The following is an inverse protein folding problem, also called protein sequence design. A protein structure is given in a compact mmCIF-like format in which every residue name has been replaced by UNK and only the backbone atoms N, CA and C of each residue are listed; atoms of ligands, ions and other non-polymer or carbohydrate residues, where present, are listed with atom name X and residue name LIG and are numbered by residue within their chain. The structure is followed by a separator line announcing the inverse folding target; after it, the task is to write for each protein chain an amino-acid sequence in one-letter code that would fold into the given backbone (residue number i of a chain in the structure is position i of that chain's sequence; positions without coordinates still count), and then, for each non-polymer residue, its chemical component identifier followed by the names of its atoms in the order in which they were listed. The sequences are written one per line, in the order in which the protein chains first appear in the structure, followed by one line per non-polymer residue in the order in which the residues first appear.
data_IF_406821888242
#
_entry.id   IF_406821888242
#
_cell.length_a   1.000
_cell.length_b   1.000
_cell.length_c   1.000
_cell.angle_alpha   90.00
_cell.angle_beta   90.00
_cell.angle_gamma   90.00
#
_symmetry.space_group_name_H-M   'P 1'
#
loop_
_entity.id
_entity.type
_entity.pdbx_description
1 polymer ?
#
# COMPACT_ATOMS: atom_id res chain seq x y z
N UNK A 1 3.46 11.08 -18.65
CA UNK A 1 2.67 9.40 -19.20
C UNK A 1 1.52 9.97 -19.92
N UNK A 2 0.88 9.00 -20.75
CA UNK A 2 0.36 8.29 -21.21
C UNK A 2 -0.35 6.60 -21.40
N UNK A 3 -1.37 6.59 -20.79
CA UNK A 3 -1.56 5.05 -21.05
C UNK A 3 -2.93 4.81 -21.48
N UNK A 4 -2.94 3.60 -22.22
CA UNK A 4 -4.54 3.24 -22.77
C UNK A 4 -4.57 1.95 -21.95
N UNK A 5 -5.51 1.44 -21.40
CA UNK A 5 -6.07 0.15 -20.79
C UNK A 5 -7.56 0.28 -21.42
N UNK A 6 -7.20 -1.41 -21.56
CA UNK A 6 -9.07 -2.18 -21.74
C UNK A 6 -8.85 -2.85 -20.66
N UNK A 7 -10.13 -3.27 -19.83
CA UNK A 7 -10.27 -3.87 -18.85
C UNK A 7 -11.52 -4.74 -18.84
N UNK A 8 -11.79 -5.90 -19.07
CA UNK A 8 -12.74 -6.74 -19.13
C UNK A 8 -13.08 -7.80 -17.98
N UNK A 9 -13.87 -6.69 -17.13
CA UNK A 9 -14.15 -7.12 -15.81
C UNK A 9 -15.07 -8.33 -15.79
N UNK A 10 -14.88 -9.25 -15.48
CA UNK A 10 -15.75 -10.82 -15.16
C UNK A 10 -16.28 -11.16 -13.44
N UNK A 11 -17.47 -11.36 -13.23
CA UNK A 11 -17.64 -11.65 -11.75
C UNK A 11 -18.11 -12.99 -11.73
N UNK A 12 -17.93 -14.00 -10.85
CA UNK A 12 -18.33 -15.27 -10.26
C UNK A 12 -19.62 -15.20 -10.41
N UNK A 13 -20.63 -16.34 -10.61
CA UNK A 13 -21.80 -16.64 -9.87
C UNK A 13 -22.41 -16.53 -7.85
N UNK A 14 -21.38 -16.51 -7.56
CA UNK A 14 -21.63 -16.54 -6.25
C UNK A 14 -21.00 -14.66 -5.60
N UNK A 15 -21.05 -13.49 -6.54
CA UNK A 15 -20.48 -12.49 -6.40
C UNK A 15 -22.01 -12.01 -5.88
N UNK A 16 -21.35 -10.76 -4.67
CA UNK A 16 -22.89 -9.90 -4.71
C UNK A 16 -23.90 -9.37 -5.90
N UNK A 17 -24.91 -9.12 -6.44
CA UNK A 17 -25.30 -8.22 -7.01
C UNK A 17 -25.20 -6.79 -7.48
N UNK A 18 -24.19 -6.37 -6.25
CA UNK A 18 -23.62 -4.87 -6.87
C UNK A 18 -22.22 -4.99 -7.52
N UNK A 19 -21.65 -5.91 -7.19
CA UNK A 19 -20.02 -6.46 -7.88
C UNK A 19 -20.55 -7.04 -9.22
N UNK A 20 -21.75 -7.65 -9.37
CA UNK A 20 -22.49 -8.20 -10.84
C UNK A 20 -22.22 -7.38 -11.68
N UNK A 21 -23.36 -5.98 -11.18
CA UNK A 21 -23.68 -4.46 -12.28
C UNK A 21 -22.04 -3.74 -12.71
N UNK A 22 -21.33 -4.51 -11.88
CA UNK A 22 -19.61 -3.86 -12.23
C UNK A 22 -18.96 -4.32 -13.65
N UNK A 23 -19.40 -5.60 -13.68
CA UNK A 23 -19.00 -6.55 -14.92
C UNK A 23 -19.29 -5.75 -16.35
N UNK A 24 -18.31 -5.66 -17.20
CA UNK A 24 -18.18 -5.60 -18.05
C UNK A 24 -16.77 -4.91 -18.91
N UNK A 25 -17.14 -4.31 -20.23
CA UNK A 25 -15.15 -4.13 -20.71
C UNK A 25 -15.34 -2.60 -20.69
N UNK A 26 -14.79 -1.79 -20.35
CA UNK A 26 -13.90 -0.85 -19.93
C UNK A 26 -12.84 -0.10 -20.98
N UNK A 27 -13.13 0.86 -20.86
CA UNK A 27 -11.83 1.53 -22.49
C UNK A 27 -11.29 2.82 -21.33
N UNK A 28 -9.59 3.02 -21.04
CA UNK A 28 -9.90 4.42 -20.55
C UNK A 28 -8.46 4.59 -21.86
N UNK A 29 -8.66 6.23 -21.69
CA UNK A 29 -7.10 6.67 -22.00
C UNK A 29 -6.81 7.65 -21.09
N UNK A 30 -5.53 7.78 -20.18
CA UNK A 30 -5.37 8.71 -19.24
C UNK A 30 -4.02 9.05 -19.26
N UNK A 31 -4.06 10.27 -18.62
CA UNK A 31 -2.36 10.81 -18.32
C UNK A 31 -2.23 11.22 -16.97
N UNK A 32 -0.53 10.72 -16.66
CA UNK A 32 -0.20 10.69 -15.24
C UNK A 32 0.79 11.51 -15.36
N UNK A 33 1.29 12.06 -14.36
CA UNK A 33 2.27 12.19 -14.16
C UNK A 33 3.01 12.22 -12.37
N UNK A 34 4.19 12.33 -12.08
CA UNK A 34 4.84 12.59 -10.85
C UNK A 34 5.65 13.00 -10.60
N UNK A 35 6.25 13.47 -9.29
CA UNK A 35 7.09 13.89 -8.65
C UNK A 35 8.04 13.34 -7.66
N UNK A 36 9.29 13.26 -7.69
CA UNK A 36 9.93 12.58 -6.72
C UNK A 36 10.75 13.20 -6.48
N UNK A 37 11.51 13.53 -5.20
CA UNK A 37 11.64 14.70 -4.69
C UNK A 37 12.63 14.06 -3.77
N UNK A 38 14.27 13.20 -3.77
CA UNK A 38 14.88 12.42 -3.36
C UNK A 38 15.97 13.12 -2.26
N UNK A 39 16.35 13.33 -1.02
CA UNK A 39 17.58 14.34 -0.44
C UNK A 39 17.84 13.09 0.68
N UNK A 40 17.99 11.64 0.29
CA UNK A 40 18.23 10.42 1.33
C UNK A 40 20.01 10.37 1.09
N UNK A 41 20.87 10.04 2.15
CA UNK A 41 21.88 9.76 1.82
C UNK A 41 22.82 8.70 0.87
N UNK A 42 21.84 7.30 0.75
CA UNK A 42 21.66 6.44 0.23
C UNK A 42 20.43 5.92 -0.27
N UNK A 43 20.45 4.81 -1.37
CA UNK A 43 19.10 4.46 -1.84
C UNK A 43 18.78 3.22 -1.04
N UNK A 44 19.44 2.50 -0.31
CA UNK A 44 19.26 1.39 0.38
C UNK A 44 19.79 1.67 1.60
N UNK A 45 18.87 1.10 2.26
CA UNK A 45 19.10 1.01 4.32
C UNK A 45 19.45 2.66 4.33
N UNK A 46 18.88 3.64 4.30
CA UNK A 46 19.53 4.66 4.37
C UNK A 46 19.49 5.49 5.90
N UNK A 47 20.25 5.85 6.29
CA UNK A 47 20.76 6.72 7.54
C UNK A 47 19.94 8.24 8.18
N UNK A 48 20.15 8.92 6.78
CA UNK A 48 19.07 10.53 7.15
C UNK A 48 19.05 10.76 5.71
N UNK A 49 18.16 11.84 5.96
CA UNK A 49 17.42 12.73 4.87
C UNK A 49 15.88 11.88 5.06
N UNK A 50 15.35 12.34 3.60
CA UNK A 50 13.62 12.10 2.94
C UNK A 50 13.90 11.75 1.52
N UNK A 51 12.65 11.25 1.26
CA UNK A 51 12.25 11.17 0.08
C UNK A 51 10.69 11.24 0.01
N UNK A 52 10.46 12.34 -0.93
CA UNK A 52 8.95 12.54 -0.68
C UNK A 52 8.32 12.27 -2.60
N UNK A 53 7.31 11.30 -2.76
CA UNK A 53 6.93 11.11 -4.00
C UNK A 53 5.09 11.58 -4.02
N UNK A 54 4.96 12.31 -5.00
CA UNK A 54 3.64 12.20 -5.14
C UNK A 54 3.25 11.96 -6.93
N UNK A 55 1.84 11.57 -6.92
CA UNK A 55 1.53 11.38 -8.38
C UNK A 55 0.06 10.99 -8.51
N UNK A 56 -0.25 11.40 -9.64
CA UNK A 56 -1.53 11.81 -10.11
C UNK A 56 -2.07 11.58 -11.45
N UNK A 57 -2.94 10.84 -11.60
CA UNK A 57 -3.61 9.82 -12.55
C UNK A 57 -5.37 10.47 -13.26
N UNK A 58 -5.47 11.02 -14.47
CA UNK A 58 -6.46 11.64 -14.70
C UNK A 58 -6.95 11.18 -16.22
N UNK A 59 -8.65 10.59 -16.05
CA UNK A 59 -8.99 10.43 -17.45
C UNK A 59 -8.78 11.55 -18.92
N UNK A 60 -8.10 11.13 -19.68
CA UNK A 60 -8.47 12.30 -20.97
C UNK A 60 -9.80 11.53 -22.02
N UNK A 61 -9.92 10.01 -21.77
CA UNK A 61 -11.23 9.46 -21.99
C UNK A 61 -11.29 8.21 -21.82
N UNK A 62 -12.40 8.10 -20.64
CA UNK A 62 -13.07 6.75 -20.14
C UNK A 62 -14.66 6.23 -20.28
N UNK A 63 -14.69 5.39 -20.37
CA UNK A 63 -15.94 4.63 -20.39
C UNK A 63 -16.40 4.74 -18.82
N UNK A 64 -15.45 4.94 -17.87
CA UNK A 64 -16.05 5.66 -16.56
C UNK A 64 -14.56 6.45 -16.13
N UNK A 65 -15.23 7.75 -15.95
CA UNK A 65 -14.04 8.65 -15.16
C UNK A 65 -13.97 8.94 -13.41
N UNK A 66 -12.06 8.72 -13.50
CA UNK A 66 -11.80 8.78 -11.85
C UNK A 66 -10.74 10.00 -12.19
N UNK A 67 -10.39 9.94 -11.40
CA UNK A 67 -9.23 10.55 -10.93
C UNK A 67 -8.46 9.88 -9.76
N UNK A 68 -7.10 9.63 -9.91
CA UNK A 68 -6.36 9.30 -8.99
C UNK A 68 -4.90 9.88 -8.39
N UNK A 69 -5.02 10.16 -6.80
CA UNK A 69 -3.46 10.56 -6.11
C UNK A 69 -2.98 9.64 -5.51
N UNK A 70 -2.00 9.75 -5.03
CA UNK A 70 -1.00 9.07 -4.30
C UNK A 70 0.25 9.99 -3.60
N UNK A 71 0.08 10.04 -2.61
CA UNK A 71 1.16 10.65 -1.90
C UNK A 71 2.10 10.08 -1.00
N UNK A 72 3.25 10.05 -0.65
CA UNK A 72 4.51 9.04 -0.20
C UNK A 72 5.52 10.30 0.59
N UNK A 73 5.82 9.98 1.57
CA UNK A 73 6.87 10.61 2.61
C UNK A 73 7.59 9.70 3.33
N UNK A 74 8.88 9.25 3.44
CA UNK A 74 9.98 9.02 3.90
C UNK A 74 10.87 9.62 4.54
N UNK A 75 10.92 9.39 5.95
CA UNK A 75 12.11 10.19 6.40
C UNK A 75 13.15 9.36 7.48
N UNK A 76 14.20 9.58 7.20
CA UNK A 76 15.20 8.57 8.51
C UNK A 76 16.36 9.96 8.83
N UNK A 77 16.40 9.54 10.24
CA UNK A 77 17.23 10.27 11.36
C UNK A 77 18.34 9.21 11.95
N UNK A 78 19.28 9.33 11.84
CA UNK A 78 20.10 8.42 12.75
C UNK A 78 19.69 9.28 14.25
N UNK A 79 19.55 8.22 15.34
CA UNK A 79 19.24 8.51 16.55
C UNK A 79 20.39 8.82 17.41
N UNK A 80 20.75 7.22 17.40
CA UNK A 80 22.18 7.24 17.92
C UNK A 80 23.33 6.51 16.76
N UNK A 81 24.63 6.23 17.03
CA UNK A 81 25.07 5.13 15.97
C UNK A 81 24.73 3.76 15.78
N UNK A 82 24.07 3.24 16.77
CA UNK A 82 23.29 2.18 16.38
C UNK A 82 21.77 2.02 16.32
N UNK A 83 20.90 3.42 16.46
CA UNK A 83 19.75 3.55 16.07
C UNK A 83 19.42 4.01 15.39
N UNK A 84 18.54 3.93 13.90
CA UNK A 84 17.97 4.62 12.71
C UNK A 84 16.39 4.64 12.90
N UNK A 85 16.02 6.14 13.23
CA UNK A 85 14.82 6.10 13.44
C UNK A 85 13.99 6.39 11.56
N UNK A 86 12.87 5.64 11.35
CA UNK A 86 12.29 6.20 10.43
C UNK A 86 10.45 6.23 10.26
N UNK A 87 10.06 7.45 9.61
CA UNK A 87 8.72 7.84 10.10
C UNK A 87 8.47 7.50 8.24
N UNK A 88 7.54 6.59 7.69
CA UNK A 88 6.83 6.49 6.12
C UNK A 88 5.58 6.72 6.86
N UNK A 89 5.05 7.83 5.64
CA UNK A 89 3.17 7.81 5.90
C UNK A 89 2.69 8.00 4.06
N UNK A 90 1.74 7.02 4.26
CA UNK A 90 1.44 6.97 2.37
C UNK A 90 -0.27 7.56 2.91
N UNK A 91 -0.29 8.10 1.35
CA UNK A 91 -1.42 8.10 1.34
C UNK A 91 -2.02 8.01 -0.32
N UNK A 92 -3.65 7.28 -0.28
CA UNK A 92 -4.25 7.14 -2.06
C UNK A 92 -5.78 7.06 -1.81
N UNK A 93 -6.00 7.92 -3.26
CA UNK A 93 -7.34 8.57 -3.02
C UNK A 93 -7.79 7.76 -5.14
N UNK A 94 -8.83 7.67 -4.78
CA UNK A 94 -9.48 7.59 -6.02
C UNK A 94 -10.78 7.94 -5.82
N UNK A 95 -11.09 9.36 -7.12
CA UNK A 95 -12.54 9.35 -7.14
C UNK A 95 -13.21 9.19 -8.38
N UNK A 96 -14.33 9.06 -8.16
CA UNK A 96 -15.24 9.14 -9.59
C UNK A 96 -16.03 10.44 -9.74
N UNK A 97 -15.12 11.23 -11.19
CA UNK A 97 -15.66 11.93 -11.74
C UNK A 97 -17.09 12.29 -12.68
N UNK A 98 -17.69 13.45 -12.25
CA UNK A 98 -19.13 13.43 -12.67
C UNK A 98 -19.90 12.45 -11.63
N UNK A 99 -20.74 11.60 -12.18
CA UNK A 99 -21.94 10.83 -11.32
C UNK A 99 -21.04 9.52 -11.36
N UNK A 100 -20.07 9.28 -12.06
CA UNK A 100 -19.42 8.27 -11.64
C UNK A 100 -19.02 7.44 -10.88
N UNK A 101 -19.25 6.08 -9.87
CA UNK A 101 -18.64 4.93 -9.53
C UNK A 101 -17.03 4.62 -9.73
N UNK A 102 -16.41 4.18 -9.18
CA UNK A 102 -15.07 3.93 -8.74
C UNK A 102 -14.77 2.52 -9.51
N UNK A 103 -14.64 2.15 -10.46
CA UNK A 103 -14.73 0.75 -10.89
C UNK A 103 -13.61 -0.17 -10.01
N UNK A 104 -14.30 -1.46 -9.58
CA UNK A 104 -13.60 -2.15 -8.64
C UNK A 104 -12.28 -2.15 -8.89
N UNK A 105 -12.01 -2.59 -10.66
CA UNK A 105 -10.21 -3.04 -11.22
C UNK A 105 -9.27 -1.60 -10.57
N UNK A 106 -10.27 -0.25 -10.34
CA UNK A 106 -9.27 0.77 -9.80
C UNK A 106 -9.20 1.18 -8.39
N UNK A 107 -10.10 0.69 -7.73
CA UNK A 107 -10.22 0.79 -6.05
C UNK A 107 -8.98 0.65 -5.66
N UNK A 108 -8.38 1.58 -4.21
CA UNK A 108 -7.22 1.06 -3.93
C UNK A 108 -7.05 0.47 -2.73
N UNK A 109 -5.68 -0.01 -2.51
CA UNK A 109 -5.48 -1.27 -1.63
C UNK A 109 -4.54 -1.03 -0.90
N UNK A 110 -3.83 -1.27 0.30
CA UNK A 110 -2.66 -1.70 0.64
C UNK A 110 -1.90 -2.55 0.64
N UNK A 111 -0.83 -2.36 0.71
CA UNK A 111 0.28 -3.99 0.28
C UNK A 111 0.95 -3.73 1.58
N UNK A 112 1.15 -5.20 1.42
CA UNK A 112 1.79 -6.25 2.61
C UNK A 112 3.39 -5.40 3.18
N UNK A 113 3.65 -4.50 2.56
CA UNK A 113 4.45 -3.56 2.84
C UNK A 113 4.75 -2.36 3.43
N UNK A 114 3.02 -2.00 3.71
CA UNK A 114 2.84 -0.93 3.97
C UNK A 114 1.82 -1.19 5.46
N UNK A 115 1.61 -2.44 5.29
CA UNK A 115 0.81 -2.70 6.72
C UNK A 115 1.09 -4.26 6.62
N UNK A 116 2.59 -4.38 7.55
CA UNK A 116 3.14 -6.12 7.66
C UNK A 116 1.78 -6.81 8.86
N UNK A 117 2.22 -8.03 8.80
CA UNK A 117 1.07 -8.88 9.31
C UNK A 117 -0.22 -8.47 8.58
N UNK A 118 -0.38 -8.26 7.74
CA UNK A 118 -1.76 -8.61 6.71
C UNK A 118 -1.60 -8.94 5.61
N UNK A 119 -2.16 -9.54 4.60
CA UNK A 119 -2.38 -9.98 3.44
C UNK A 119 -2.57 -8.63 2.62
N UNK A 120 -1.54 -9.01 1.06
CA UNK A 120 -2.10 -7.91 0.17
C UNK A 120 -3.58 -7.81 -0.12
N UNK A 121 -3.69 -6.41 0.10
CA UNK A 121 -5.16 -5.95 -0.49
C UNK A 121 -6.78 -6.98 0.41
N UNK A 122 -6.55 -7.35 1.18
CA UNK A 122 -7.32 -8.14 2.24
C UNK A 122 -7.64 -7.50 3.62
N UNK A 123 -7.45 -5.91 3.51
CA UNK A 123 -7.85 -5.04 4.42
C UNK A 123 -8.63 -4.12 3.78
N UNK A 124 -9.81 -3.28 4.72
CA UNK A 124 -10.97 -2.43 4.32
C UNK A 124 -12.14 -3.56 4.25
N UNK A 125 -13.16 -2.50 2.84
CA UNK A 125 -14.65 -3.06 2.75
C UNK A 125 -14.56 -4.41 2.23
N UNK A 126 -15.45 -5.20 2.01
CA UNK A 126 -15.82 -6.22 2.11
C UNK A 126 -17.15 -6.88 1.32
N UNK A 127 -17.04 -6.85 0.60
CA UNK A 127 -19.11 -7.25 -0.80
C UNK A 127 -19.42 -8.65 -0.31
N UNK A 128 -19.71 -9.41 0.61
CA UNK A 128 -19.85 -10.67 0.37
C UNK A 128 -18.93 -11.70 1.11
N UNK A 129 -18.39 -12.02 0.11
CA UNK A 129 -16.85 -12.11 0.61
C UNK A 129 -15.28 -12.11 0.17
N UNK A 130 -16.11 -10.97 -0.77
CA UNK A 130 -14.86 -10.38 -1.64
C UNK A 130 -14.25 -9.26 -0.83
N UNK A 131 -13.44 -9.45 -0.78
CA UNK A 131 -11.87 -8.07 -0.58
C UNK A 131 -12.24 -6.86 -1.89
N UNK A 132 -12.87 -6.00 -1.75
CA UNK A 132 -13.11 -4.84 -2.99
C UNK A 132 -12.59 -3.85 -2.71
N UNK A 133 -11.18 -4.00 -1.84
CA UNK A 133 -10.63 -2.52 -1.58
C UNK A 133 -11.75 -0.86 -1.52
N UNK A 134 -10.55 0.18 -1.57
CA UNK A 134 -11.67 1.34 -1.14
C UNK A 134 -11.10 2.32 -1.69
N UNK A 135 -12.36 4.04 -1.87
CA UNK A 135 -11.65 4.65 -2.47
C UNK A 135 -10.40 5.76 -1.87
N UNK A 136 -10.39 5.41 -0.85
CA UNK A 136 -8.86 5.72 0.27
C UNK A 136 -8.06 4.72 0.82
N UNK A 137 -6.99 5.27 0.95
CA UNK A 137 -5.98 4.04 1.46
C UNK A 137 -5.20 5.26 2.13
N UNK A 138 -4.50 4.74 3.67
CA UNK A 138 -3.76 4.91 4.50
C UNK A 138 -2.65 4.55 4.86
N UNK A 139 -1.19 4.75 5.30
CA UNK A 139 -0.62 4.04 5.90
C UNK A 139 0.29 4.86 6.59
N UNK A 140 1.04 4.47 8.17
CA UNK A 140 1.88 5.41 8.95
C UNK A 140 2.68 4.31 9.26
N UNK A 141 3.94 4.28 8.95
CA UNK A 141 4.73 3.74 9.72
C UNK A 141 6.26 4.28 10.35
N UNK A 142 6.30 3.43 11.70
CA UNK A 142 7.54 3.85 12.67
C UNK A 142 8.43 2.59 12.62
N UNK A 143 9.93 3.23 12.12
CA UNK A 143 11.03 1.92 12.34
C UNK A 143 12.05 2.30 13.38
N UNK A 144 12.50 1.31 13.73
CA UNK A 144 13.75 1.75 14.56
C UNK A 144 14.82 0.71 13.71
N UNK A 145 15.76 1.01 12.75
CA UNK A 145 16.29 0.30 12.21
C UNK A 145 17.92 0.03 13.07
N UNK A 146 18.54 -0.91 12.93
CA UNK A 146 19.66 -0.98 14.01
C UNK A 146 20.69 -1.87 13.07
N UNK A 147 21.43 -1.19 12.30
CA UNK A 147 22.27 -1.81 11.84
C UNK A 147 23.81 -2.33 12.17
N UNK A 148 24.29 -1.73 13.59
CA UNK A 148 24.88 -2.49 14.14
C UNK A 148 24.94 -3.69 14.91
N UNK A 149 23.41 -4.04 14.82
CA UNK A 149 23.38 -5.75 15.54
C UNK A 149 23.72 -6.65 15.03
N UNK A 150 23.92 -6.97 13.75
CA UNK A 150 24.53 -7.69 13.30
C UNK A 150 25.99 -7.40 12.70
N UNK A 151 27.24 -8.57 12.46
CA UNK A 151 28.41 -8.28 12.07
C UNK A 151 28.35 -7.24 10.83
N UNK A 152 28.82 -6.22 10.27
CA UNK A 152 29.17 -5.82 9.26
C UNK A 152 29.04 -6.55 7.85
N UNK A 153 29.87 -7.80 7.99
CA UNK A 153 30.04 -8.67 6.87
C UNK A 153 28.68 -9.85 6.74
N UNK A 154 27.82 -9.53 7.74
CA UNK A 154 26.36 -9.95 7.21
C UNK A 154 26.11 -9.10 6.04
N UNK A 155 25.57 -8.21 5.71
CA UNK A 155 25.36 -7.22 4.63
C UNK A 155 23.40 -7.08 5.37
N UNK A 156 23.19 -7.14 6.60
CA UNK A 156 21.68 -7.64 7.17
C UNK A 156 21.51 -6.37 8.64
N UNK A 157 20.69 -5.93 8.14
CA UNK A 157 19.82 -4.78 9.13
C UNK A 157 18.57 -5.46 9.50
N UNK A 158 18.83 -5.48 11.44
CA UNK A 158 17.48 -5.37 11.75
C UNK A 158 16.33 -4.24 11.97
N UNK A 159 15.54 -4.48 11.81
CA UNK A 159 14.11 -3.47 12.02
C UNK A 159 13.37 -3.76 12.82
N UNK A 160 12.77 -3.26 14.19
CA UNK A 160 11.65 -3.38 14.52
C UNK A 160 10.87 -1.97 14.20
N UNK A 161 9.46 -2.52 14.28
CA UNK A 161 8.63 -1.63 13.65
C UNK A 161 6.64 -1.46 13.96
N UNK A 162 6.75 -0.65 14.09
CA UNK A 162 5.17 -0.43 14.36
C UNK A 162 3.91 0.38 13.07
N UNK A 163 3.42 -0.23 12.82
CA UNK A 163 2.35 0.14 11.62
C UNK A 163 1.09 -0.06 11.47
N UNK A 164 0.63 1.23 11.33
CA UNK A 164 -0.86 1.54 11.37
C UNK A 164 -1.37 1.83 9.79
N UNK A 165 -2.82 1.71 9.46
CA UNK A 165 -3.41 1.54 8.20
C UNK A 165 -4.99 1.17 7.91
N UNK A 166 -5.20 1.72 7.10
CA UNK A 166 -6.88 1.98 6.87
C UNK A 166 -6.82 1.41 5.05
N UNK A 167 -8.13 1.19 5.09
CA UNK A 167 -8.46 1.29 3.66
C UNK A 167 -10.10 1.21 3.93
N UNK A 168 -10.71 2.19 3.09
CA UNK A 168 -12.08 2.85 3.17
C UNK A 168 -12.59 3.60 1.90
N UNK A 169 -13.82 3.58 2.20
CA UNK A 169 -14.90 4.53 0.72
C UNK A 169 -14.98 3.69 0.19
N UNK A 170 -16.72 3.40 0.31
CA UNK A 170 -17.14 2.73 -1.53
C UNK A 170 -18.40 3.43 -1.86
N UNK A 171 -18.00 3.77 -3.14
CA UNK A 171 -19.21 4.72 -3.65
C UNK A 171 -20.26 4.21 -4.85
N UNK A 172 -20.49 2.96 -4.59
CA UNK A 172 -21.30 2.30 -5.87
C UNK A 172 -22.47 1.43 -4.87
N UNK A 173 -22.50 1.10 -3.13
CA UNK A 173 -23.36 0.71 -2.63
C UNK A 173 -22.37 1.18 -1.42
N UNK A 174 -23.77 1.94 -0.80
CA UNK A 174 -24.12 2.47 0.98
C UNK A 174 -24.24 1.75 1.83
N UNK A 175 -24.59 0.71 1.41
CA UNK A 175 -24.88 -0.93 2.40
C UNK A 175 -23.54 -1.11 2.97
N UNK A 176 -22.37 -1.62 2.04
CA UNK A 176 -21.19 -1.82 2.35
C UNK A 176 -20.30 -0.85 3.78
N UNK A 177 -20.38 -1.97 4.53
CA UNK A 177 -19.78 -1.47 5.96
C UNK A 177 -17.95 -0.86 4.90
N UNK A 178 -17.68 0.61 5.04
CA UNK A 178 -16.10 1.14 4.56
C UNK A 178 -15.41 1.16 5.84
N UNK A 179 -15.68 0.32 6.53
CA UNK A 179 -14.76 0.53 8.02
C UNK A 179 -14.11 1.33 8.23
N UNK A 180 -14.40 2.12 9.38
CA UNK A 180 -13.24 2.97 9.77
C UNK A 180 -12.12 2.82 9.98
N UNK A 181 -11.93 1.31 11.15
CA UNK A 181 -11.40 0.50 11.66
C UNK A 181 -9.79 0.47 11.34
N UNK A 182 -9.26 1.55 12.21
CA UNK A 182 -7.63 1.48 11.98
C UNK A 182 -6.93 0.14 12.26
N UNK A 183 -6.38 -0.48 11.28
CA UNK A 183 -5.14 -1.69 11.52
C UNK A 183 -4.25 -0.96 12.07
N UNK A 184 -3.42 -2.40 12.70
CA UNK A 184 -2.34 -1.98 13.59
C UNK A 184 -1.08 -3.27 13.41
N UNK A 185 0.06 -3.60 13.42
CA UNK A 185 0.72 -4.53 13.56
C UNK A 185 1.88 -3.87 14.19
N UNK A 186 2.97 -4.72 14.96
CA UNK A 186 4.16 -4.29 14.90
C UNK A 186 5.34 -5.83 15.10
N UNK A 187 6.34 -5.96 14.96
CA UNK A 187 7.17 -6.99 14.70
C UNK A 187 8.80 -6.57 14.31
N UNK A 188 9.42 -7.65 13.61
CA UNK A 188 10.72 -7.64 13.21
C UNK A 188 10.80 -8.02 12.04
N UNK A 189 11.86 -7.08 11.29
CA UNK A 189 12.30 -7.51 9.75
C UNK A 189 13.44 -7.58 9.59
N UNK A 190 14.33 -8.65 9.20
CA UNK A 190 15.46 -8.67 8.16
C UNK A 190 15.59 -8.58 6.79
N UNK A 191 16.62 -7.33 7.01
CA UNK A 191 17.10 -6.87 5.66
C UNK A 191 17.71 -7.40 5.04
N UNK A 192 18.21 -7.88 4.06
CA UNK A 192 19.39 -8.94 3.92
C UNK A 192 19.71 -8.24 2.07
N UNK A 193 21.17 -7.46 2.25
CA UNK A 193 21.84 -7.41 0.66
C UNK A 193 22.48 -8.99 0.16
N UNK A 194 21.51 -9.67 -0.67
CA UNK A 194 22.18 -10.60 -0.93
C UNK A 194 22.98 -10.61 -2.70
N UNK A 195 23.70 -11.79 -2.61
CA UNK A 195 23.84 -11.98 -4.69
C UNK A 195 23.03 -11.42 -5.80
N UNK A 196 22.00 -11.83 -4.91
CA UNK A 196 20.38 -11.87 -5.81
C UNK A 196 19.75 -10.58 -5.96
N UNK A 197 20.19 -9.56 -5.34
CA UNK A 197 19.72 -8.25 -5.01
C UNK A 197 18.79 -8.07 -3.07
N UNK A 198 18.60 -7.38 -2.71
CA UNK A 198 18.16 -7.47 -1.81
C UNK A 198 16.51 -8.17 -1.06
N UNK A 199 16.93 -8.78 0.04
CA UNK A 199 15.54 -9.79 0.40
C UNK A 199 15.36 -8.96 1.81
N UNK A 200 14.36 -9.32 1.88
CA UNK A 200 13.53 -9.06 3.48
C UNK A 200 12.73 -10.24 4.06
N UNK A 201 12.89 -10.04 4.97
CA UNK A 201 12.32 -11.43 6.20
C UNK A 201 11.11 -10.26 7.12
N UNK A 202 10.09 -10.81 7.51
CA UNK A 202 9.24 -10.45 8.59
C UNK A 202 8.45 -11.14 9.16
N UNK A 203 8.65 -10.96 10.39
CA UNK A 203 8.19 -11.42 11.54
C UNK A 203 6.85 -10.27 12.16
N UNK A 204 5.25 -10.58 11.97
CA UNK A 204 4.56 -9.63 12.68
C UNK A 204 3.49 -10.06 13.40
N UNK A 205 2.90 -9.27 14.37
CA UNK A 205 2.18 -9.68 15.01
C UNK A 205 1.17 -8.31 15.02
N UNK A 206 -0.41 -8.87 14.92
CA UNK A 206 -1.31 -7.87 14.65
C UNK A 206 -1.99 -7.54 16.15
N UNK A 207 -2.06 -6.24 16.01
CA UNK A 207 -2.32 -5.31 17.71
C UNK A 207 -4.22 -4.99 17.13
N UNK A 208 -3.93 -4.30 15.60
CA UNK A 208 -5.50 -4.49 16.07
C UNK A 208 -6.06 -4.74 14.21
N UNK A 209 -7.33 -5.39 14.18
CA UNK A 209 -7.69 -6.05 13.03
C UNK A 209 -9.40 -6.03 13.14
N UNK A 210 -9.66 -6.14 12.03
CA UNK A 210 -11.03 -6.26 11.91
C UNK A 210 -11.75 -8.12 11.48
N UNK A 211 -12.61 -8.14 11.71
CA UNK A 211 -13.07 -9.60 11.67
C UNK A 211 -13.01 -10.07 10.18
N UNK A 212 -13.21 -9.54 9.04
CA UNK A 212 -13.08 -9.92 7.67
C UNK A 212 -11.41 -9.52 7.44
N UNK A 213 -10.55 -8.93 8.22
CA UNK A 213 -9.36 -8.99 7.78
C UNK A 213 -8.48 -10.47 7.25
N UNK A 214 -7.74 -10.42 6.48
CA UNK A 214 -6.88 -11.83 6.44
C UNK A 214 -5.40 -10.99 7.28
N UNK A 215 -4.61 -12.34 7.23
CA UNK A 215 -3.10 -12.03 8.52
C UNK A 215 -2.32 -12.71 7.80
N UNK A 216 -1.19 -12.12 7.61
CA UNK A 216 -0.08 -12.87 7.26
C UNK A 216 0.94 -12.42 8.52
N UNK A 217 1.29 -13.45 9.50
CA UNK A 217 2.15 -13.54 10.55
C UNK A 217 3.80 -13.73 10.18
N UNK A 218 3.94 -14.27 8.89
CA UNK A 218 5.31 -14.37 8.16
C UNK A 218 5.13 -13.35 6.57
N UNK A 219 6.33 -12.77 6.36
CA UNK A 219 6.34 -12.66 4.88
C UNK A 219 7.82 -12.64 4.28
N UNK A 220 8.07 -13.32 3.24
CA UNK A 220 9.24 -12.97 2.49
C UNK A 220 8.80 -11.79 1.07
N UNK A 221 10.09 -10.99 0.89
CA UNK A 221 9.92 -10.01 -0.28
C UNK A 221 11.23 -10.39 -0.63
N UNK A 222 11.51 -10.24 -2.22
CA UNK A 222 12.26 -10.43 -3.11
C UNK A 222 12.32 -8.59 -3.63
N UNK A 223 13.40 -7.78 -3.41
CA UNK A 223 14.01 -6.68 -4.30
C UNK A 223 13.60 -5.46 -3.05
N UNK A 224 14.02 -4.12 -3.36
CA UNK A 224 13.84 -3.13 -3.04
C UNK A 224 12.60 -2.99 -2.07
N UNK A 225 12.66 -1.97 -0.90
CA UNK A 225 11.33 -1.41 -0.07
C UNK A 225 11.22 -0.95 -0.18
N UNK A 226 11.16 0.23 -1.65
CA UNK A 226 10.74 1.45 -1.80
C UNK A 226 9.13 1.82 -1.80
#
# INVERSE_FOLDING_TARGET
GLSATYDDLRTLDSASDALKKQSGNFNEIATNYGFTFDKRNRSFMPTDGSIIGFGQSFPLYADKSFISNRFNISSYRSITEDVIGATKFYVASVNGLGNDDVRLSNRTGISSRRLRGFEKNKVGPVDGKDHIGGNYAAALNFESNLPNLLPDDTNTDITLFLDFGNVWGVDYDSSIDDSNKIRSSTGVMASWMSPIGPLSFTLSQNLSKASTDETQGFSFNLGTTF
#
